data_IF_601217738776
#
_entry.id   IF_601217738776
#
_cell.length_a   1.000
_cell.length_b   1.000
_cell.length_c   1.000
_cell.angle_alpha   90.00
_cell.angle_beta   90.00
_cell.angle_gamma   90.00
#
_symmetry.space_group_name_H-M   'P 1'
#
loop_
_entity.id
_entity.type
_entity.pdbx_description
1 polymer ?
#
# COMPACT_ATOMS: atom_id res chain seq x y z
N UNK A 1 -31.87 33.08 16.60
CA UNK A 1 -31.84 32.40 15.81
C UNK A 1 -30.85 30.97 15.11
N UNK A 2 -29.95 30.97 15.65
CA UNK A 2 -28.74 30.19 15.35
C UNK A 2 -29.22 28.83 15.34
N UNK A 3 -30.30 28.33 15.96
CA UNK A 3 -30.56 26.84 16.27
C UNK A 3 -30.66 26.25 14.89
N UNK A 4 -31.15 27.14 13.45
CA UNK A 4 -31.92 26.18 12.50
C UNK A 4 -30.53 25.97 11.35
N UNK A 5 -29.57 26.53 11.57
CA UNK A 5 -28.75 26.37 10.31
C UNK A 5 -27.36 25.59 10.88
N UNK A 6 -27.55 25.37 12.35
CA UNK A 6 -26.39 24.24 12.91
C UNK A 6 -27.02 22.84 13.01
N UNK A 7 -28.62 22.65 12.67
CA UNK A 7 -29.30 21.40 12.50
C UNK A 7 -29.10 20.94 10.72
N UNK A 8 -28.96 21.80 9.78
CA UNK A 8 -28.89 21.37 8.56
C UNK A 8 -27.52 21.08 8.67
N UNK A 9 -26.13 21.54 9.01
CA UNK A 9 -24.91 21.42 9.25
C UNK A 9 -24.51 20.60 9.29
N UNK A 10 -24.89 19.97 10.53
CA UNK A 10 -24.78 19.07 11.50
C UNK A 10 -25.03 17.66 11.09
N UNK A 11 -26.59 17.41 9.96
CA UNK A 11 -27.10 16.51 9.68
C UNK A 11 -26.02 16.24 8.40
N UNK A 12 -26.14 16.87 7.05
CA UNK A 12 -24.81 17.27 6.28
C UNK A 12 -23.44 16.56 6.69
N UNK A 13 -22.61 16.85 7.60
CA UNK A 13 -21.75 16.79 7.56
C UNK A 13 -21.62 15.12 8.58
N UNK A 14 -22.58 14.60 9.83
CA UNK A 14 -23.04 13.36 10.07
C UNK A 14 -22.90 12.56 8.76
N UNK A 15 -23.80 12.88 8.30
CA UNK A 15 -23.67 12.00 6.39
C UNK A 15 -22.31 11.38 5.87
N UNK A 16 -21.55 12.78 5.29
CA UNK A 16 -20.21 12.53 4.90
C UNK A 16 -19.64 11.63 6.11
N UNK A 17 -19.39 11.99 7.01
CA UNK A 17 -18.27 11.26 8.01
C UNK A 17 -18.84 9.69 8.16
N UNK A 18 -20.30 9.56 7.99
CA UNK A 18 -20.72 7.69 8.07
C UNK A 18 -20.28 7.36 6.36
N UNK A 19 -20.66 8.29 5.35
CA UNK A 19 -20.30 7.70 4.01
C UNK A 19 -18.69 7.82 3.84
N UNK A 20 -17.80 8.04 4.52
CA UNK A 20 -16.59 7.98 4.40
C UNK A 20 -15.88 6.87 5.20
N UNK A 21 -16.79 6.86 6.34
CA UNK A 21 -16.38 5.27 7.00
C UNK A 21 -16.70 4.39 6.43
N UNK A 22 -18.03 4.00 5.67
CA UNK A 22 -18.54 3.08 4.53
C UNK A 22 -17.07 2.69 4.25
N UNK A 23 -16.96 3.21 3.64
CA UNK A 23 -16.54 3.64 2.13
C UNK A 23 -14.52 2.95 2.51
N UNK A 24 -14.14 3.81 3.44
CA UNK A 24 -13.09 2.91 4.22
C UNK A 24 -12.96 1.37 4.99
N UNK A 25 -14.15 1.13 5.66
CA UNK A 25 -14.48 -0.15 5.83
C UNK A 25 -14.78 -1.03 4.88
N UNK A 26 -14.99 -0.91 3.22
CA UNK A 26 -14.94 -1.14 2.38
C UNK A 26 -13.69 -1.54 1.86
N UNK A 27 -12.91 -0.78 1.45
CA UNK A 27 -11.38 -0.81 1.15
C UNK A 27 -10.67 -2.00 2.38
N UNK A 28 -10.86 -1.59 3.26
CA UNK A 28 -10.36 -2.44 4.88
C UNK A 28 -10.57 -3.76 4.28
N UNK A 29 -11.89 -4.15 3.72
CA UNK A 29 -12.32 -5.61 3.40
C UNK A 29 -11.70 -6.21 2.43
N UNK A 30 -11.63 -5.35 1.18
CA UNK A 30 -10.77 -5.35 -0.07
C UNK A 30 -9.84 -5.78 0.14
N UNK A 31 -9.17 -4.93 0.61
CA UNK A 31 -7.47 -5.48 1.24
C UNK A 31 -7.11 -6.84 1.97
N UNK A 32 -7.94 -7.07 2.66
CA UNK A 32 -7.70 -8.43 3.56
C UNK A 32 -8.28 -9.69 2.98
N UNK A 33 -9.17 -9.35 1.72
CA UNK A 33 -10.04 -10.45 0.82
C UNK A 33 -9.08 -10.53 -0.09
N UNK A 34 -8.46 -9.90 -0.58
CA UNK A 34 -7.48 -9.84 -1.90
C UNK A 34 -6.54 -10.42 -1.16
N UNK A 35 -5.71 -10.20 -0.37
CA UNK A 35 -4.77 -10.71 0.58
C UNK A 35 -4.86 -12.03 0.43
N UNK A 36 -6.01 -12.88 1.40
CA UNK A 36 -6.43 -13.82 1.14
C UNK A 36 -6.05 -14.30 0.29
N UNK A 37 -6.99 -13.85 -0.73
CA UNK A 37 -7.54 -14.76 -2.43
C UNK A 37 -5.82 -15.19 -2.98
N UNK A 38 -5.14 -13.96 -3.14
CA UNK A 38 -4.11 -14.20 -3.18
C UNK A 38 -2.96 -15.22 -2.58
N UNK A 39 -3.14 -15.97 -1.12
CA UNK A 39 -2.20 -16.66 -0.44
C UNK A 39 -2.77 -17.77 -1.09
N UNK A 40 -4.10 -18.04 -1.15
CA UNK A 40 -4.66 -19.74 -1.84
C UNK A 40 -4.77 -19.67 -3.20
N UNK A 41 -3.83 -18.78 -4.19
CA UNK A 41 -3.93 -19.01 -5.08
C UNK A 41 -2.29 -19.46 -5.33
N UNK A 42 -2.23 -21.25 -6.28
CA UNK A 42 -0.70 -21.63 -5.94
C UNK A 42 0.42 -21.42 -6.99
N UNK A 43 -0.32 -20.84 -7.93
CA UNK A 43 0.61 -19.89 -8.46
C UNK A 43 1.94 -18.66 -7.48
N UNK A 44 1.13 -18.13 -6.96
CA UNK A 44 1.70 -16.75 -5.79
C UNK A 44 3.06 -18.09 -4.63
N UNK A 45 2.14 -19.45 -4.80
CA UNK A 45 3.18 -20.11 -3.76
C UNK A 45 4.48 -20.18 -4.30
N UNK A 46 4.53 -20.94 -5.60
CA UNK A 46 6.02 -21.21 -6.74
C UNK A 46 6.52 -19.76 -6.67
N UNK A 47 5.93 -18.21 -6.13
CA UNK A 47 7.00 -17.28 -6.07
C UNK A 47 7.63 -17.12 -4.90
N UNK A 48 6.86 -17.55 -3.76
CA UNK A 48 7.76 -17.72 -2.51
C UNK A 48 8.95 -18.67 -2.61
N UNK A 49 9.07 -19.75 -3.56
CA UNK A 49 10.17 -20.59 -3.63
C UNK A 49 11.05 -20.19 -4.81
N UNK A 50 11.24 -19.51 -5.57
CA UNK A 50 12.14 -18.35 -6.65
C UNK A 50 12.47 -17.16 -5.80
N UNK A 51 11.99 -16.25 -4.87
CA UNK A 51 12.18 -15.45 -4.55
C UNK A 51 13.09 -16.04 -2.84
N UNK A 52 13.98 -16.64 -2.42
CA UNK A 52 15.08 -16.16 -1.29
C UNK A 52 15.69 -15.30 -1.20
N UNK A 53 14.55 -14.06 -1.25
CA UNK A 53 15.57 -12.76 -1.38
C UNK A 53 15.99 -12.34 0.03
N UNK A 54 17.01 -12.84 0.80
CA UNK A 54 17.35 -12.95 2.50
C UNK A 54 17.98 -11.12 2.29
N UNK A 55 17.31 -10.46 3.01
CA UNK A 55 17.70 -9.48 3.14
C UNK A 55 18.89 -9.62 4.75
N UNK A 56 20.14 -9.64 3.59
CA UNK A 56 21.59 -9.49 4.47
C UNK A 56 21.62 -8.35 5.54
N UNK A 57 20.62 -8.65 6.78
CA UNK A 57 20.91 -8.13 7.70
C UNK A 57 21.02 -8.67 8.74
N UNK A 58 22.06 -8.17 9.96
CA UNK A 58 22.71 -9.28 10.84
C UNK A 58 21.40 -9.52 12.17
N UNK A 59 20.31 -9.77 12.07
CA UNK A 59 19.04 -9.71 12.82
C UNK A 59 18.79 -11.49 12.15
N UNK A 60 18.61 -12.94 13.05
CA UNK A 60 18.64 -13.61 12.67
C UNK A 60 17.20 -13.70 11.94
N UNK A 61 16.41 -12.99 12.20
CA UNK A 61 14.73 -13.13 10.92
C UNK A 61 14.99 -12.13 10.15
N UNK A 62 15.65 -13.05 9.21
CA UNK A 62 15.69 -11.93 7.81
C UNK A 62 13.82 -12.17 7.17
N UNK A 63 12.88 -11.71 7.52
CA UNK A 63 11.83 -11.29 6.86
C UNK A 63 12.08 -11.15 5.69
N UNK A 64 11.50 -12.05 4.36
CA UNK A 64 11.04 -11.69 3.14
C UNK A 64 10.37 -10.66 2.83
N UNK A 65 10.48 -9.86 1.24
CA UNK A 65 9.73 -8.73 1.28
C UNK A 65 8.34 -9.55 1.33
N UNK A 66 7.90 -10.04 0.19
CA UNK A 66 6.87 -10.58 0.51
C UNK A 66 5.83 -10.70 1.49
N UNK A 67 7.08 -11.13 3.17
CA UNK A 67 6.14 -10.89 4.17
C UNK A 67 6.20 -9.94 4.76
N UNK A 68 6.80 -9.08 4.61
CA UNK A 68 6.88 -7.64 5.13
C UNK A 68 5.55 -7.11 4.16
N UNK A 69 5.16 -7.02 3.01
CA UNK A 69 4.24 -6.64 2.37
C UNK A 69 3.17 -6.92 2.92
N UNK A 70 2.91 -8.52 3.07
CA UNK A 70 1.80 -9.29 3.74
C UNK A 70 1.48 -8.88 5.38
N UNK A 71 2.28 -8.69 6.43
CA UNK A 71 2.29 -7.75 7.61
C UNK A 71 1.62 -6.65 7.62
N UNK A 72 2.31 -5.86 6.50
CA UNK A 72 1.64 -4.56 6.34
C UNK A 72 0.24 -4.32 5.91
N UNK A 73 0.13 -5.21 4.84
CA UNK A 73 -1.43 -5.16 4.42
C UNK A 73 -2.37 -5.78 4.93
N UNK A 74 -2.03 -6.77 5.82
CA UNK A 74 -2.70 -7.53 7.05
C UNK A 74 -2.71 -6.31 8.23
N UNK A 75 -1.57 -5.58 8.92
CA UNK A 75 -2.29 -4.22 9.87
C UNK A 75 -2.93 -3.29 9.08
N UNK A 76 -2.72 -3.18 7.91
CA UNK A 76 -3.22 -2.06 7.33
C UNK A 76 -4.60 -2.08 6.98
N UNK A 77 -5.21 -3.35 6.57
CA UNK A 77 -6.69 -4.01 6.49
C UNK A 77 -7.50 -3.62 7.79
N UNK A 78 -6.57 -4.27 8.63
CA UNK A 78 -7.45 -4.49 10.05
C UNK A 78 -7.36 -2.96 10.06
N UNK A 79 -6.82 -2.08 10.50
CA UNK A 79 -6.87 -0.98 11.14
C UNK A 79 -7.75 0.20 10.60
N UNK A 80 -8.12 -0.09 9.10
CA UNK A 80 -9.08 0.56 8.48
C UNK A 80 -10.57 -0.25 8.42
N UNK A 81 -10.41 -1.73 8.60
CA UNK A 81 -11.92 -2.10 9.33
C UNK A 81 -12.02 -1.71 10.43
N UNK A 82 -11.43 -1.79 11.50
CA UNK A 82 -11.80 -0.64 12.85
C UNK A 82 -12.22 0.29 12.70
N UNK A 83 -11.24 1.69 11.93
CA UNK A 83 -11.45 2.73 11.59
C UNK A 83 -13.20 2.71 11.28
N UNK A 84 -13.65 1.87 10.04
CA UNK A 84 -14.60 2.19 9.48
C UNK A 84 -15.81 1.38 10.16
N UNK A 85 -15.38 0.65 10.86
CA UNK A 85 -16.91 -0.30 12.11
C UNK A 85 -17.26 0.67 13.21
N UNK A 86 -15.93 1.38 13.64
CA UNK A 86 -16.25 2.32 14.51
C UNK A 86 -17.16 3.75 14.04
N UNK A 87 -16.94 4.17 13.00
CA UNK A 87 -17.14 5.21 12.58
C UNK A 87 -18.81 4.81 11.82
N UNK A 88 -19.43 3.46 11.54
CA UNK A 88 -20.89 2.99 11.28
C UNK A 88 -21.08 2.90 12.49
N UNK A 89 -21.09 2.40 13.36
CA UNK A 89 -21.92 1.92 14.96
C UNK A 89 -21.79 3.17 15.48
N UNK A 90 -20.85 3.88 15.54
CA UNK A 90 -20.63 5.52 16.22
C UNK A 90 -21.93 6.12 15.99
N UNK A 91 -22.83 6.14 14.41
CA UNK A 91 -23.45 7.04 13.75
C UNK A 91 -25.35 5.88 14.17
N UNK A 92 -25.23 4.66 14.42
CA UNK A 92 -26.18 3.88 14.91
C UNK A 92 -26.50 3.55 16.09
N UNK A 93 -26.03 3.68 16.95
CA UNK A 93 -25.84 3.47 18.69
C UNK A 93 -25.51 5.08 18.88
N UNK A 94 -26.63 5.85 20.00
CA UNK A 94 -26.19 7.20 20.32
C UNK A 94 -25.58 6.79 21.82
N UNK A 95 -24.57 6.12 21.73
CA UNK A 95 -23.74 5.92 22.62
C UNK A 95 -22.31 6.65 22.70
N UNK A 96 -22.57 7.68 23.25
CA UNK A 96 -21.90 9.35 23.27
C UNK A 96 -20.29 8.90 23.30
N UNK A 97 -19.87 7.94 23.88
CA UNK A 97 -18.54 7.23 24.50
C UNK A 97 -17.74 6.69 22.92
N UNK A 98 -18.57 6.03 22.33
CA UNK A 98 -17.60 5.56 21.06
C UNK A 98 -17.68 6.62 19.88
N UNK A 99 -18.33 8.04 20.06
CA UNK A 99 -17.99 9.26 19.22
C UNK A 99 -16.53 9.95 19.52
N UNK A 100 -16.90 10.04 20.88
CA UNK A 100 -15.48 10.87 21.39
C UNK A 100 -14.33 9.71 21.40
N UNK A 101 -13.96 8.58 21.03
CA UNK A 101 -13.20 7.53 20.94
C UNK A 101 -12.84 7.80 20.34
N UNK A 102 -13.63 7.62 18.52
CA UNK A 102 -13.26 8.18 17.52
C UNK A 102 -12.50 9.37 16.83
N UNK A 103 -13.18 9.68 17.57
CA UNK A 103 -12.19 11.30 17.23
C UNK A 103 -10.67 11.85 18.25
N UNK A 104 -11.21 11.08 18.93
CA UNK A 104 -9.22 10.71 19.80
C UNK A 104 -8.64 10.41 18.80
N UNK A 105 -8.71 8.47 18.59
CA UNK A 105 -8.29 7.99 17.28
C UNK A 105 -7.60 8.58 16.21
N UNK A 106 -8.78 9.81 15.75
CA UNK A 106 -8.47 10.06 13.93
C UNK A 106 -7.79 11.12 14.66
N UNK A 107 -7.62 11.84 15.66
CA UNK A 107 -6.97 13.47 16.13
C UNK A 107 -5.67 12.81 16.43
N UNK A 108 -5.77 11.71 16.80
CA UNK A 108 -4.11 11.37 17.04
C UNK A 108 -3.56 10.79 15.68
N UNK A 109 -4.10 10.24 14.98
CA UNK A 109 -3.71 10.11 13.28
C UNK A 109 -3.47 10.74 12.71
N UNK A 110 -3.99 12.12 12.91
CA UNK A 110 -4.06 13.66 11.79
C UNK A 110 -2.11 14.44 12.38
N UNK A 111 -2.35 13.88 13.57
CA UNK A 111 -0.90 14.60 14.64
C UNK A 111 -0.15 13.46 14.15
N UNK A 112 0.25 12.03 13.94
CA UNK A 112 1.21 11.04 13.59
C UNK A 112 1.38 11.53 11.78
N UNK A 113 0.11 11.72 11.04
CA UNK A 113 0.42 12.12 9.72
C UNK A 113 1.10 13.21 9.76
N UNK A 114 0.61 14.39 10.59
CA UNK A 114 1.82 15.89 10.22
C UNK A 114 2.91 15.71 10.75
N UNK A 115 2.94 14.87 12.01
CA UNK A 115 4.61 14.45 12.26
C UNK A 115 5.45 13.62 11.18
N UNK A 116 5.14 12.97 10.20
CA UNK A 116 5.38 12.41 8.87
C UNK A 116 5.85 13.39 8.37
N UNK A 117 4.56 14.31 7.90
CA UNK A 117 4.89 15.03 6.63
C UNK A 117 5.91 15.74 7.00
N UNK A 118 6.07 16.60 8.47
CA UNK A 118 7.00 17.96 8.29
C UNK A 118 8.47 16.71 8.72
N UNK A 119 8.55 15.84 9.00
CA UNK A 119 10.37 15.11 9.13
C UNK A 119 10.27 14.67 7.37
N UNK A 120 9.24 14.16 6.89
CA UNK A 120 9.67 14.26 5.05
C UNK A 120 10.44 15.46 4.20
N UNK A 121 9.81 16.52 4.72
CA UNK A 121 10.17 17.59 4.07
C UNK A 121 11.13 18.34 4.80
N UNK A 122 11.74 18.05 6.03
CA UNK A 122 12.95 18.56 6.61
C UNK A 122 14.43 17.40 6.22
N UNK A 123 13.78 16.61 6.29
CA UNK A 123 15.09 15.35 5.72
C UNK A 123 14.86 14.95 4.23
N UNK A 124 14.55 15.48 2.98
CA UNK A 124 14.26 14.92 1.95
C UNK A 124 15.68 13.78 1.84
N UNK A 125 16.63 14.05 1.68
CA UNK A 125 18.32 13.60 1.54
C UNK A 125 18.85 11.78 2.29
N UNK A 126 17.85 12.02 3.16
CA UNK A 126 17.44 10.63 4.53
C UNK A 126 16.87 9.54 3.91
N UNK A 127 15.69 10.39 3.55
CA UNK A 127 14.66 9.38 2.20
C UNK A 127 14.81 8.81 1.31
N UNK A 128 15.69 9.92 0.47
CA UNK A 128 16.35 9.48 -0.76
C UNK A 128 17.69 8.53 -0.52
N UNK A 129 18.64 8.55 0.24
CA UNK A 129 19.72 7.62 0.61
C UNK A 129 19.15 6.42 1.45
N UNK A 130 17.84 6.27 1.93
CA UNK A 130 17.42 4.86 2.05
C UNK A 130 16.85 3.80 0.80
N UNK A 131 15.51 5.22 0.49
CA UNK A 131 14.73 4.80 -0.34
C UNK A 131 14.94 4.04 -1.78
N UNK A 132 15.64 5.14 -2.05
CA UNK A 132 16.09 4.35 -3.91
C UNK A 132 16.66 3.66 -3.95
N UNK A 133 18.04 3.24 -3.15
CA UNK A 133 18.60 2.50 -3.38
C UNK A 133 18.06 1.09 -2.91
N UNK A 134 16.85 1.19 -2.16
CA UNK A 134 15.98 -0.17 -2.46
C UNK A 134 14.90 -0.58 -3.22
N UNK A 135 14.73 0.76 -3.49
CA UNK A 135 13.51 0.56 -4.81
C UNK A 135 14.56 0.08 -6.23
N UNK A 136 16.09 0.42 -6.32
CA UNK A 136 16.75 0.38 -7.38
C UNK A 136 16.89 -1.36 -6.93
N UNK A 137 17.48 -2.09 -5.94
CA UNK A 137 16.89 -3.28 -5.70
C UNK A 137 16.06 -4.34 -6.21
N UNK A 138 14.72 -3.40 -5.69
CA UNK A 138 13.47 -3.97 -6.06
C UNK A 138 13.52 -4.24 -7.15
N UNK A 139 14.05 -3.28 -8.18
CA UNK A 139 13.96 -3.13 -9.86
C UNK A 139 14.21 -4.13 -10.25
N UNK A 140 16.23 -4.45 -9.79
CA UNK A 140 16.97 -5.57 -10.21
C UNK A 140 16.44 -6.72 -10.05
N UNK A 141 15.83 -7.11 -8.42
CA UNK A 141 15.69 -8.64 -8.42
C UNK A 141 14.23 -9.12 -8.65
N UNK A 142 13.40 -7.96 -8.83
CA UNK A 142 11.98 -8.88 -9.42
C UNK A 142 11.25 -7.88 -10.49
N UNK A 143 11.55 -7.21 -11.06
CA UNK A 143 11.09 -6.80 -12.24
C UNK A 143 11.91 -7.81 -13.27
N UNK A 144 10.42 -8.35 -13.96
CA UNK A 144 10.70 -9.68 -14.87
C UNK A 144 10.39 -9.20 -16.49
N UNK A 145 10.40 -8.03 -16.83
CA UNK A 145 9.81 -7.26 -18.06
C UNK A 145 8.91 -6.32 -18.42
N UNK A 146 8.55 -5.81 -19.69
CA UNK A 146 7.29 -5.00 -19.57
C UNK A 146 6.71 -5.79 -19.76
N UNK A 147 5.03 -5.73 -19.32
CA UNK A 147 3.98 -6.20 -19.65
C UNK A 147 3.82 -6.89 -20.93
N UNK A 148 3.82 -7.61 -21.80
CA UNK A 148 3.43 -7.99 -22.95
C UNK A 148 2.33 -7.75 -23.92
N UNK A 149 2.34 -6.46 -24.50
CA UNK A 149 1.24 -6.49 -25.33
C UNK A 149 0.49 -7.85 -26.50
N UNK A 150 1.51 -8.58 -26.47
CA UNK A 150 1.44 -9.57 -27.21
C UNK A 150 1.48 -10.89 -26.27
N UNK A 151 0.40 -11.90 -25.94
CA UNK A 151 0.19 -12.72 -25.04
C UNK A 151 0.66 -13.96 -25.20
N UNK A 152 1.59 -13.76 -26.57
CA UNK A 152 1.81 -15.34 -26.99
C UNK A 152 2.85 -15.79 -26.77
N UNK A 153 4.08 -15.07 -26.20
CA UNK A 153 5.69 -15.43 -26.09
C UNK A 153 6.43 -15.58 -24.37
N UNK A 154 5.57 -15.01 -23.35
CA UNK A 154 6.33 -14.91 -21.82
C UNK A 154 5.28 -15.33 -21.44
N UNK A 155 5.98 -15.55 -19.90
CA UNK A 155 5.12 -16.54 -18.94
C UNK A 155 4.94 -15.05 -18.46
N UNK A 156 3.47 -15.55 -17.61
CA UNK A 156 2.46 -14.39 -17.34
C UNK A 156 3.33 -13.44 -16.62
N UNK A 157 3.87 -11.86 -16.92
CA UNK A 157 4.54 -11.45 -15.78
C UNK A 157 3.76 -11.17 -14.34
N UNK A 158 4.84 -11.20 -13.67
CA UNK A 158 4.64 -10.91 -11.30
C UNK A 158 3.81 -9.60 -11.64
N UNK A 159 2.80 -9.73 -10.99
CA UNK A 159 1.93 -8.24 -10.59
C UNK A 159 2.39 -7.20 -10.37
N UNK A 160 3.94 -7.45 -10.01
CA UNK A 160 5.14 -6.20 -9.59
C UNK A 160 5.50 -5.58 -10.79
N UNK A 161 6.01 -6.36 -12.01
CA UNK A 161 6.24 -5.85 -13.62
C UNK A 161 4.78 -5.05 -13.78
N UNK A 162 3.89 -5.47 -13.97
CA UNK A 162 2.91 -4.93 -14.58
C UNK A 162 2.47 -3.35 -13.48
N UNK A 163 2.33 -3.42 -11.99
CA UNK A 163 2.04 -2.51 -11.43
C UNK A 163 3.34 -1.21 -11.57
N UNK A 164 4.39 -1.76 -11.99
CA UNK A 164 6.00 -1.25 -12.01
C UNK A 164 5.68 -0.25 -13.36
N UNK A 165 5.13 -0.78 -14.55
CA UNK A 165 4.77 -0.65 -15.80
C UNK A 165 3.87 0.41 -15.85
N UNK A 166 2.90 -0.01 -15.38
CA UNK A 166 1.53 1.29 -15.13
C UNK A 166 1.84 2.25 -14.29
N UNK A 167 2.85 2.34 -13.08
CA UNK A 167 3.71 3.49 -12.86
C UNK A 167 4.33 4.42 -13.35
N UNK A 168 5.78 3.81 -14.14
CA UNK A 168 6.42 4.43 -15.38
C UNK A 168 5.10 4.94 -16.56
N UNK A 169 4.56 4.67 -16.51
CA UNK A 169 3.21 5.02 -17.91
C UNK A 169 2.74 6.50 -17.29
N UNK A 170 1.90 6.00 -15.82
CA UNK A 170 1.25 7.43 -15.54
C UNK A 170 2.12 8.32 -15.34
N UNK A 171 3.44 7.97 -14.42
CA UNK A 171 4.48 9.27 -14.20
C UNK A 171 5.29 9.68 -15.46
N UNK A 172 5.33 9.11 -16.33
CA UNK A 172 5.90 9.53 -17.51
C UNK A 172 8.07 9.33 -17.50
N UNK A 173 8.14 8.23 -16.19
CA UNK A 173 8.96 7.99 -15.96
C UNK A 173 9.97 6.90 -16.41
N UNK A 174 11.45 6.33 -16.22
CA UNK A 174 12.01 5.11 -16.60
C UNK A 174 12.60 5.22 -15.62
N UNK A 175 12.58 3.82 -14.74
CA UNK A 175 13.57 3.22 -13.58
C UNK A 175 13.79 3.91 -11.89
N UNK A 176 14.18 4.23 -11.38
CA UNK A 176 14.39 4.71 -10.05
C UNK A 176 15.11 6.23 -10.35
N UNK A 177 15.99 6.18 -10.74
CA UNK A 177 16.97 7.59 -11.52
C UNK A 177 17.03 7.64 -12.50
N UNK A 178 17.21 6.02 -13.25
CA UNK A 178 17.86 6.09 -14.42
C UNK A 178 17.22 5.11 -15.42
N UNK A 179 16.88 4.71 -16.62
CA UNK A 179 16.67 3.47 -17.36
C UNK A 179 17.89 2.58 -17.66
N UNK A 180 19.05 3.22 -16.93
CA UNK A 180 20.28 1.83 -17.07
C UNK A 180 20.48 1.11 -15.96
N UNK A 181 19.44 1.36 -15.15
CA UNK A 181 19.29 0.61 -13.87
C UNK A 181 18.95 -0.83 -14.30
N UNK A 182 17.78 -0.60 -15.79
CA UNK A 182 17.54 -2.06 -16.07
C UNK A 182 17.88 -2.68 -17.23
N UNK A 183 19.40 -2.09 -17.03
CA UNK A 183 20.77 -2.93 -18.02
C UNK A 183 21.51 -3.74 -17.37
N UNK A 184 21.00 -4.40 -16.08
CA UNK A 184 21.66 -4.92 -15.20
C UNK A 184 21.97 -6.17 -15.55
N UNK A 185 22.84 -6.97 -15.80
CA UNK A 185 22.65 -8.83 -16.50
C UNK A 185 22.03 -9.31 -15.66
N UNK A 186 22.48 -9.13 -14.21
CA UNK A 186 22.20 -10.08 -12.99
C UNK A 186 20.53 -9.88 -12.48
N UNK A 187 19.64 -9.10 -12.90
CA UNK A 187 18.22 -8.91 -12.97
C UNK A 187 17.28 -10.28 -13.65
N UNK A 188 16.38 -10.09 -13.20
CA UNK A 188 15.43 -11.09 -13.27
C UNK A 188 14.78 -10.82 -15.31
N UNK A 189 14.72 -9.52 -15.45
CA UNK A 189 14.23 -8.99 -16.47
C UNK A 189 15.20 -9.85 -18.04
N UNK A 190 14.80 -10.84 -18.85
CA UNK A 190 15.55 -11.24 -19.82
C UNK A 190 15.30 -10.29 -21.01
N UNK A 191 16.82 -9.84 -21.99
CA UNK A 191 16.35 -8.89 -22.95
C UNK A 191 16.40 -9.69 -24.12
N UNK A 192 16.78 -11.25 -24.16
CA UNK A 192 17.31 -11.73 -25.48
C UNK A 192 15.78 -11.99 -26.21
N UNK A 193 14.28 -11.92 -25.42
CA UNK A 193 13.29 -12.00 -26.12
C UNK A 193 12.32 -11.05 -25.77
N UNK A 194 12.28 -9.62 -26.24
CA UNK A 194 11.88 -8.54 -26.12
C UNK A 194 10.26 -8.57 -26.07
#
# INVERSE_FOLDING_TARGET
>A
MANGEMSCIMKNARFIIVLFNIVLFLIGAALLLGWIYLMIDPRFRQIKNILPISINSNVENSLSYLELMAISTIILGFLLLIIGCFGCCGAKKQVKLFLTSYAIIVGVMILFEVTITIYFVIFPDKFEGQLVPKLQRLIQNIYEGPYPLLKNRIPEPSSFSVAWDLVMYNLQCCGVKNKTEFLNRNGKWDRTNP
#
